data_IF_934901474624
#
_entry.id   IF_934901474624
#
_cell.length_a   1.000
_cell.length_b   1.000
_cell.length_c   1.000
_cell.angle_alpha   90.00
_cell.angle_beta   90.00
_cell.angle_gamma   90.00
#
_symmetry.space_group_name_H-M   'P 1'
#
loop_
_entity.id
_entity.type
_entity.pdbx_description
1 polymer ?
#
# COMPACT_ATOMS: atom_id res chain seq x y z
N UNK A 1 -21.26 -3.02 5.94
CA UNK A 1 -19.40 -2.57 6.51
C UNK A 1 -18.93 -3.97 6.16
N UNK A 2 -17.76 -4.34 5.95
CA UNK A 2 -16.76 -5.46 5.58
C UNK A 2 -15.60 -4.83 5.62
N UNK A 3 -15.22 -5.46 7.39
CA UNK A 3 -13.79 -5.10 7.91
C UNK A 3 -12.77 -5.67 7.18
N UNK A 4 -11.68 -4.50 6.54
CA UNK A 4 -10.47 -4.75 6.31
C UNK A 4 -9.66 -5.73 7.49
N UNK A 5 -9.57 -6.57 6.97
CA UNK A 5 -8.24 -7.64 7.88
C UNK A 5 -7.39 -7.71 6.76
N UNK A 6 -5.94 -6.46 6.50
CA UNK A 6 -4.63 -7.01 6.37
C UNK A 6 -4.41 -8.12 7.29
N UNK A 7 -4.76 -8.90 6.56
CA UNK A 7 -4.25 -10.85 7.08
C UNK A 7 -2.57 -10.55 7.62
N UNK A 8 -2.54 -11.06 8.65
CA UNK A 8 -1.31 -10.97 9.31
C UNK A 8 -0.25 -12.19 8.38
N UNK A 9 0.55 -13.05 7.67
CA UNK A 9 1.15 -13.62 7.06
C UNK A 9 1.93 -14.14 8.14
N UNK A 10 1.78 -15.78 8.15
CA UNK A 10 2.47 -16.57 9.01
C UNK A 10 3.89 -16.68 9.04
N UNK A 11 4.30 -16.03 9.96
CA UNK A 11 5.95 -16.72 9.91
C UNK A 11 6.28 -18.06 10.24
N UNK A 12 6.48 -18.87 9.60
CA UNK A 12 6.70 -20.51 9.63
C UNK A 12 8.13 -19.79 9.96
N UNK A 13 8.66 -19.84 10.89
CA UNK A 13 10.69 -20.74 11.01
C UNK A 13 10.24 -21.91 11.34
N UNK A 14 10.94 -22.05 10.07
CA UNK A 14 11.57 -23.34 9.94
C UNK A 14 13.06 -24.02 11.06
N UNK A 15 12.52 -24.56 12.30
CA UNK A 15 13.44 -25.17 13.03
C UNK A 15 13.25 -26.43 12.70
N UNK A 16 14.40 -26.60 11.82
CA UNK A 16 14.85 -27.94 11.28
C UNK A 16 16.05 -28.75 12.41
N UNK A 17 15.60 -29.69 13.10
CA UNK A 17 15.97 -30.58 13.52
C UNK A 17 16.45 -31.98 13.14
N UNK A 18 17.67 -32.44 13.35
CA UNK A 18 17.93 -34.11 12.64
C UNK A 18 19.21 -34.00 11.49
N UNK A 19 19.91 -34.85 11.77
CA UNK A 19 20.25 -36.14 12.52
C UNK A 19 21.72 -36.62 12.09
N UNK A 20 22.25 -37.28 13.02
CA UNK A 20 24.04 -37.52 12.79
C UNK A 20 23.88 -38.75 11.57
N UNK A 21 25.27 -38.79 10.92
CA UNK A 21 25.31 -39.42 9.85
C UNK A 21 27.02 -39.52 10.18
N UNK A 22 27.80 -40.69 10.65
CA UNK A 22 29.07 -40.93 10.45
C UNK A 22 29.73 -41.56 9.72
N UNK A 23 30.48 -40.30 9.00
CA UNK A 23 31.99 -40.84 8.10
C UNK A 23 33.33 -40.23 8.45
N UNK A 24 34.34 -41.26 9.15
CA UNK A 24 35.54 -40.59 9.76
C UNK A 24 35.90 -39.26 8.96
N UNK A 25 36.31 -38.34 9.07
CA UNK A 25 37.05 -36.77 8.68
C UNK A 25 38.06 -36.23 10.23
N UNK A 26 39.15 -36.08 9.62
CA UNK A 26 39.57 -35.46 11.21
C UNK A 26 39.17 -34.62 11.55
N UNK A 27 39.45 -34.45 13.05
CA UNK A 27 37.89 -33.63 13.90
C UNK A 27 37.78 -32.22 13.59
N UNK A 28 38.90 -31.84 13.30
CA UNK A 28 39.44 -30.55 13.31
C UNK A 28 39.13 -29.93 11.91
N UNK A 29 39.35 -30.75 10.72
CA UNK A 29 38.40 -30.45 9.40
C UNK A 29 37.31 -30.71 9.35
N UNK A 30 37.01 -31.82 10.26
CA UNK A 30 35.39 -31.57 9.90
C UNK A 30 34.21 -30.66 10.87
N UNK A 31 34.40 -30.00 12.00
CA UNK A 31 34.47 -28.69 12.42
C UNK A 31 34.31 -27.55 11.94
N UNK A 32 35.69 -26.94 11.28
CA UNK A 32 35.36 -26.09 10.26
C UNK A 32 34.84 -26.11 9.21
N UNK A 33 34.44 -27.38 8.21
CA UNK A 33 33.50 -27.34 7.23
C UNK A 33 32.34 -27.47 7.42
N UNK A 34 32.26 -28.16 8.73
CA UNK A 34 30.36 -28.21 9.46
C UNK A 34 30.06 -26.79 9.60
N UNK A 35 30.75 -25.87 10.35
CA UNK A 35 31.16 -24.04 11.08
C UNK A 35 31.15 -23.71 9.13
N UNK A 36 31.71 -23.96 8.24
CA UNK A 36 31.47 -23.09 6.93
C UNK A 36 30.16 -23.75 6.43
N UNK A 37 30.10 -24.88 6.52
CA UNK A 37 28.57 -24.63 5.42
C UNK A 37 27.19 -24.54 6.22
N UNK A 38 27.34 -24.39 7.65
CA UNK A 38 26.18 -23.84 8.40
C UNK A 38 26.38 -22.04 8.75
N UNK A 39 27.15 -21.57 8.38
CA UNK A 39 27.37 -20.39 7.93
C UNK A 39 26.87 -19.83 6.65
N UNK A 40 27.19 -20.80 5.63
CA UNK A 40 26.45 -20.28 4.13
C UNK A 40 25.24 -20.61 4.04
N UNK A 41 24.44 -21.44 4.64
CA UNK A 41 23.05 -21.82 5.02
C UNK A 41 22.67 -20.68 5.78
N UNK A 42 23.15 -20.02 6.96
CA UNK A 42 22.77 -19.06 7.38
C UNK A 42 22.74 -17.77 6.82
N UNK A 43 23.83 -17.29 6.04
CA UNK A 43 23.85 -16.46 5.15
C UNK A 43 22.79 -16.34 3.56
N UNK A 44 22.16 -17.70 3.09
CA UNK A 44 21.17 -17.90 2.22
C UNK A 44 19.97 -17.31 3.28
N UNK A 45 20.07 -17.86 4.22
CA UNK A 45 18.62 -17.33 5.29
C UNK A 45 18.03 -16.47 5.29
N UNK A 46 19.53 -15.38 5.55
CA UNK A 46 19.13 -14.25 5.78
C UNK A 46 19.48 -12.96 4.15
N UNK A 47 19.79 -14.07 3.23
CA UNK A 47 19.83 -13.22 2.16
C UNK A 47 17.87 -12.91 1.21
N UNK A 48 17.56 -14.55 1.90
CA UNK A 48 16.29 -14.99 1.73
C UNK A 48 14.57 -13.83 2.59
N UNK A 49 15.54 -13.24 3.73
CA UNK A 49 14.70 -12.86 5.13
C UNK A 49 14.71 -11.21 3.96
N UNK A 50 15.66 -10.82 3.85
CA UNK A 50 16.33 -9.16 2.87
C UNK A 50 15.22 -9.27 1.96
N UNK A 51 15.20 -10.25 1.34
CA UNK A 51 14.07 -10.32 0.18
C UNK A 51 12.59 -10.58 0.22
N UNK A 52 12.24 -11.21 1.45
CA UNK A 52 11.29 -10.78 2.09
C UNK A 52 10.82 -10.14 2.67
N UNK A 53 11.49 -8.75 3.15
CA UNK A 53 11.36 -7.27 3.56
C UNK A 53 11.17 -6.72 2.34
N UNK A 54 12.24 -6.55 1.73
CA UNK A 54 11.57 -5.74 0.24
C UNK A 54 10.07 -6.58 -0.66
N UNK A 55 10.19 -7.47 -0.81
CA UNK A 55 8.80 -7.91 -1.33
C UNK A 55 7.67 -7.44 -0.38
N UNK A 56 7.26 -7.30 0.77
CA UNK A 56 6.19 -7.06 1.73
C UNK A 56 6.22 -5.46 1.53
N UNK A 57 7.35 -4.27 1.60
CA UNK A 57 7.55 -3.34 0.92
C UNK A 57 6.37 -2.88 -0.13
N UNK A 58 6.77 -3.84 -1.31
CA UNK A 58 5.90 -3.83 -2.63
C UNK A 58 4.54 -4.37 -2.48
N UNK A 59 4.58 -4.77 -1.80
CA UNK A 59 2.80 -5.88 -1.58
C UNK A 59 2.04 -4.39 -0.81
N UNK A 60 2.75 -3.90 0.60
CA UNK A 60 1.55 -2.83 0.84
C UNK A 60 1.52 -1.73 -0.20
N UNK A 61 2.64 -1.19 -0.90
CA UNK A 61 2.39 -0.16 -1.70
C UNK A 61 1.43 -0.59 -2.94
N UNK A 62 1.12 -1.52 -3.46
CA UNK A 62 0.59 -2.14 -4.31
C UNK A 62 -1.04 -2.43 -4.07
N UNK A 63 -1.04 -2.64 -2.79
CA UNK A 63 -2.65 -3.19 -1.99
C UNK A 63 -2.99 -1.59 -1.82
N UNK A 64 -2.14 -0.45 -1.39
CA UNK A 64 -2.51 1.03 -1.47
C UNK A 64 -2.88 1.43 -2.43
N UNK A 65 -2.42 1.12 -3.40
CA UNK A 65 -2.66 2.14 -5.47
C UNK A 65 -3.95 1.30 -5.75
N UNK A 66 -4.24 -0.33 -5.46
CA UNK A 66 -5.34 -0.58 -5.40
C UNK A 66 -6.38 -0.41 -4.84
N UNK A 67 -6.17 -0.13 -3.81
CA UNK A 67 -6.87 0.45 -2.53
C UNK A 67 -7.55 2.25 -3.16
N UNK A 68 -6.82 2.74 -3.70
CA UNK A 68 -6.99 4.18 -4.72
C UNK A 68 -7.63 4.06 -5.01
N UNK A 69 -7.35 3.22 -6.40
CA UNK A 69 -8.28 2.65 -7.50
C UNK A 69 -9.66 2.55 -7.30
N UNK A 70 -10.07 1.80 -5.98
CA UNK A 70 -11.07 1.79 -5.66
C UNK A 70 -11.52 2.69 -5.25
N UNK A 71 -10.97 3.34 -4.48
CA UNK A 71 -11.96 4.48 -4.12
C UNK A 71 -12.27 5.38 -4.95
N UNK A 72 -11.68 5.92 -6.05
CA UNK A 72 -11.99 6.83 -7.22
C UNK A 72 -12.85 6.20 -7.98
N UNK A 73 -13.00 4.48 -8.11
CA UNK A 73 -14.40 4.36 -8.94
C UNK A 73 -15.08 3.41 -8.33
N UNK A 74 -15.21 3.94 -6.94
CA UNK A 74 -16.52 3.48 -6.13
C UNK A 74 -17.71 4.26 -6.61
N UNK A 75 -19.20 3.21 -6.20
CA UNK A 75 -20.26 3.61 -6.67
C UNK A 75 -20.74 5.03 -6.88
N UNK A 76 -21.25 5.91 -7.27
CA UNK A 76 -21.44 7.42 -6.85
C UNK A 76 -19.86 8.42 -7.08
N UNK A 77 -18.84 8.00 -7.96
CA UNK A 77 -17.98 8.48 -8.32
C UNK A 77 -18.50 9.55 -9.46
N UNK A 78 -17.28 10.46 -9.51
CA UNK A 78 -17.36 11.87 -10.16
C UNK A 78 -17.81 11.30 -11.40
N UNK A 79 -17.67 10.43 -12.40
CA UNK A 79 -17.63 10.14 -13.77
C UNK A 79 -19.53 9.34 -13.60
N UNK A 80 -20.02 9.00 -12.73
CA UNK A 80 -21.20 8.72 -12.57
C UNK A 80 -22.30 9.77 -12.36
N UNK A 81 -21.82 10.91 -11.58
CA UNK A 81 -22.01 12.03 -11.07
C UNK A 81 -22.52 12.85 -12.18
N UNK A 82 -21.71 12.82 -13.15
CA UNK A 82 -21.54 13.91 -14.59
C UNK A 82 -22.48 13.16 -15.48
N UNK A 83 -22.27 11.98 -15.62
CA UNK A 83 -23.53 11.12 -16.41
C UNK A 83 -24.91 11.46 -16.04
N UNK A 84 -24.89 11.17 -14.91
CA UNK A 84 -26.65 11.31 -14.44
C UNK A 84 -26.64 12.83 -14.69
N UNK A 85 -26.50 13.54 -13.93
CA UNK A 85 -26.32 14.82 -14.77
C UNK A 85 -26.74 15.60 -16.14
N UNK A 86 -25.96 14.68 -16.86
CA UNK A 86 -25.95 15.01 -18.34
C UNK A 86 -27.64 14.57 -18.92
N UNK A 87 -27.53 13.06 -18.50
CA UNK A 87 -28.81 12.32 -18.31
C UNK A 87 -29.99 13.30 -18.41
N UNK A 88 -30.34 13.59 -16.84
CA UNK A 88 -31.36 13.99 -15.96
C UNK A 88 -31.48 15.79 -17.01
N UNK A 89 -30.54 16.64 -16.83
CA UNK A 89 -30.72 17.85 -18.09
C UNK A 89 -30.89 17.35 -19.15
N UNK A 90 -30.61 16.61 -19.86
CA UNK A 90 -31.30 15.99 -21.41
C UNK A 90 -32.55 16.09 -21.68
N UNK A 91 -33.27 15.56 -20.43
CA UNK A 91 -34.77 15.28 -20.50
C UNK A 91 -35.60 16.41 -20.24
N UNK A 92 -35.23 17.30 -19.45
CA UNK A 92 -35.21 18.85 -19.76
C UNK A 92 -35.35 20.03 -21.11
N UNK A 93 -33.80 19.76 -21.18
CA UNK A 93 -33.73 20.25 -22.36
C UNK A 93 -34.46 19.63 -23.67
N UNK A 94 -34.93 18.03 -24.01
CA UNK A 94 -36.16 17.83 -24.83
C UNK A 94 -37.53 18.60 -24.90
N UNK A 95 -37.68 18.57 -23.66
CA UNK A 95 -38.91 19.71 -22.99
C UNK A 95 -39.20 21.24 -23.91
N UNK A 96 -37.79 21.62 -23.39
CA UNK A 96 -37.62 23.16 -23.57
C UNK A 96 -37.36 23.29 -25.79
N UNK A 97 -36.82 22.39 -25.78
CA UNK A 97 -37.00 22.12 -27.60
C UNK A 97 -38.34 22.19 -28.15
N UNK A 98 -39.19 21.65 -27.40
CA UNK A 98 -40.26 21.19 -27.96
C UNK A 98 -41.77 22.31 -27.74
N UNK A 99 -41.35 23.15 -26.74
CA UNK A 99 -41.44 24.29 -26.28
C UNK A 99 -42.48 24.01 -25.47
N UNK A 100 -42.37 22.96 -24.32
CA UNK A 100 -43.15 22.56 -23.34
C UNK A 100 -42.90 22.57 -22.06
N UNK A 101 -43.93 23.15 -21.44
CA UNK A 101 -42.79 23.84 -20.06
C UNK A 101 -41.61 24.17 -19.26
N UNK A 102 -41.68 25.38 -20.47
CA UNK A 102 -40.10 26.02 -20.89
C UNK A 102 -39.36 26.51 -19.33
N UNK A 103 -40.32 26.99 -18.64
CA UNK A 103 -39.82 28.12 -17.20
C UNK A 103 -40.21 26.58 -16.31
N UNK A 104 -40.80 25.73 -15.95
CA UNK A 104 -40.48 25.01 -15.22
C UNK A 104 -39.31 23.80 -15.34
N UNK A 105 -39.13 23.84 -16.75
CA UNK A 105 -37.97 23.01 -17.22
C UNK A 105 -36.30 23.31 -16.50
N UNK A 106 -36.43 24.94 -17.36
CA UNK A 106 -35.58 25.54 -16.67
C UNK A 106 -35.42 25.45 -15.13
N UNK A 107 -36.01 25.58 -14.66
CA UNK A 107 -35.93 26.01 -13.26
C UNK A 107 -35.54 24.02 -12.16
N UNK A 108 -36.02 22.89 -12.99
CA UNK A 108 -35.51 21.95 -12.84
C UNK A 108 -34.00 21.52 -13.37
N UNK A 109 -33.57 22.22 -14.55
CA UNK A 109 -32.03 22.10 -14.72
C UNK A 109 -31.35 23.15 -13.73
N UNK A 110 -31.92 24.24 -13.31
CA UNK A 110 -30.73 24.71 -12.07
C UNK A 110 -30.62 24.09 -11.15
N UNK A 111 -32.00 23.38 -10.86
CA UNK A 111 -32.09 23.07 -9.59
C UNK A 111 -31.00 21.56 -9.44
N UNK A 112 -31.51 20.94 -10.72
CA UNK A 112 -30.19 19.63 -10.68
C UNK A 112 -28.83 19.91 -10.67
N UNK A 113 -28.17 21.05 -11.32
CA UNK A 113 -27.30 21.88 -11.52
C UNK A 113 -26.66 21.97 -10.40
N UNK A 114 -27.51 22.22 -9.30
CA UNK A 114 -27.03 22.44 -7.47
C UNK A 114 -26.71 21.71 -7.16
N UNK A 115 -27.82 20.21 -7.04
CA UNK A 115 -27.93 19.47 -6.23
C UNK A 115 -26.58 18.54 -6.84
N UNK A 116 -25.90 18.33 -8.01
CA UNK A 116 -24.82 17.69 -8.60
C UNK A 116 -23.67 18.25 -8.13
N UNK A 117 -23.32 19.88 -8.31
CA UNK A 117 -22.55 20.36 -7.70
C UNK A 117 -21.89 20.02 -6.07
N UNK A 118 -23.42 20.10 -5.23
CA UNK A 118 -23.19 19.66 -3.77
C UNK A 118 -22.81 18.18 -3.45
N UNK A 119 -23.57 17.28 -4.55
CA UNK A 119 -23.00 15.52 -4.81
C UNK A 119 -21.39 15.95 -4.91
N UNK A 120 -20.68 16.79 -5.75
CA UNK A 120 -19.48 16.76 -5.94
C UNK A 120 -18.51 16.69 -4.93
N UNK A 121 -18.73 17.99 -4.53
CA UNK A 121 -18.35 18.58 -3.49
C UNK A 121 -18.23 17.05 -2.30
N UNK A 122 -19.47 16.74 -2.03
CA UNK A 122 -19.82 15.96 -0.95
C UNK A 122 -19.05 14.56 -0.95
N UNK A 123 -18.92 14.37 -2.56
CA UNK A 123 -17.63 12.97 -2.67
C UNK A 123 -16.42 13.75 -2.49
N UNK A 124 -15.82 14.70 -2.57
CA UNK A 124 -14.58 14.88 -3.32
C UNK A 124 -13.98 14.94 -1.23
N UNK A 125 -15.40 15.23 -0.24
CA UNK A 125 -14.58 15.17 1.11
C UNK A 125 -14.74 13.68 1.47
N UNK A 126 -15.46 13.04 1.25
CA UNK A 126 -15.51 11.47 1.05
C UNK A 126 -13.92 10.78 1.13
N UNK A 127 -13.99 11.12 -0.18
CA UNK A 127 -12.59 10.57 -1.09
C UNK A 127 -11.36 11.05 -0.79
N UNK A 128 -11.13 12.30 -0.09
CA UNK A 128 -9.97 12.65 0.93
C UNK A 128 -10.43 12.14 2.54
N UNK A 129 -11.26 11.91 3.20
CA UNK A 129 -11.19 11.29 4.46
C UNK A 129 -10.70 9.63 4.07
N UNK A 130 -10.94 9.02 3.22
CA UNK A 130 -10.75 7.67 3.06
C UNK A 130 -9.27 7.44 2.19
N UNK A 131 -8.79 8.44 1.76
CA UNK A 131 -7.28 8.40 1.12
C UNK A 131 -6.32 9.10 2.46
N UNK A 132 -6.91 9.86 3.49
CA UNK A 132 -5.76 9.85 4.37
C UNK A 132 -5.69 8.87 5.62
N UNK A 133 -6.86 7.98 5.24
CA UNK A 133 -6.89 6.90 6.73
C UNK A 133 -6.22 5.82 6.15
N UNK A 134 -6.13 5.42 4.53
CA UNK A 134 -5.58 4.44 3.84
C UNK A 134 -3.80 5.34 3.93
N UNK A 135 -3.33 5.88 3.43
CA UNK A 135 -2.17 6.50 3.71
C UNK A 135 -1.35 6.64 5.16
N UNK A 136 -2.32 6.85 6.67
CA UNK A 136 -2.02 6.74 7.35
C UNK A 136 -1.48 5.24 8.52
N UNK A 137 -2.89 4.20 7.47
CA UNK A 137 -2.15 2.73 7.63
C UNK A 137 -1.10 2.59 7.08
N UNK A 138 -0.81 2.76 5.83
CA UNK A 138 0.05 2.24 5.07
C UNK A 138 1.15 3.29 5.64
N UNK A 139 1.58 3.73 6.44
CA UNK A 139 2.66 4.71 7.40
C UNK A 139 2.91 3.82 8.14
N UNK A 140 1.79 3.04 8.88
CA UNK A 140 2.25 2.42 10.33
C UNK A 140 3.03 1.14 10.00
N UNK A 141 2.15 0.21 8.48
CA UNK A 141 2.55 -0.69 7.99
C UNK A 141 4.11 -0.68 7.90
N UNK A 142 4.39 0.41 6.72
CA UNK A 142 5.59 0.23 6.68
C UNK A 142 6.74 0.46 7.30
N UNK A 143 6.13 1.56 8.57
CA UNK A 143 6.98 1.34 10.01
C UNK A 143 7.43 0.44 10.67
N UNK A 144 6.02 -0.33 10.81
CA UNK A 144 6.01 -1.45 11.33
C UNK A 144 7.07 -3.09 10.45
N UNK A 145 7.24 -2.84 9.37
CA UNK A 145 8.45 -3.40 8.51
C UNK A 145 9.95 -3.12 8.83
N UNK A 146 9.99 -2.04 8.86
CA UNK A 146 10.82 -0.97 9.03
C UNK A 146 12.15 -1.58 10.27
N UNK A 147 10.78 -1.32 11.33
CA UNK A 147 11.40 -1.94 12.95
C UNK A 147 12.00 -3.11 12.80
N UNK A 148 10.88 -4.35 12.04
CA UNK A 148 11.59 -5.80 11.66
C UNK A 148 12.60 -6.34 10.83
N UNK A 149 12.90 -5.24 9.63
CA UNK A 149 13.95 -5.38 9.19
C UNK A 149 14.93 -4.67 9.76
N UNK A 150 15.26 -4.20 11.02
CA UNK A 150 16.24 -3.42 11.86
C UNK A 150 16.08 -4.18 12.82
N UNK A 151 15.73 -5.42 13.43
CA UNK A 151 15.59 -6.56 14.19
C UNK A 151 16.64 -7.47 13.89
N UNK A 152 15.87 -8.09 12.00
CA UNK A 152 16.90 -8.83 11.33
C UNK A 152 18.41 -8.79 11.19
N UNK A 153 18.45 -7.42 10.49
CA UNK A 153 19.65 -6.73 10.47
C UNK A 153 20.61 -6.58 11.72
N UNK A 154 20.37 -6.49 12.75
CA UNK A 154 20.62 -6.47 13.99
C UNK A 154 21.13 -7.70 14.49
N UNK A 155 20.42 -9.08 13.80
CA UNK A 155 20.55 -10.38 14.30
C UNK A 155 21.45 -11.14 13.50
N UNK A 156 21.98 -10.41 12.35
CA UNK A 156 22.70 -11.10 11.34
C UNK A 156 24.07 -10.24 10.80
N UNK A 157 24.07 -9.02 11.54
CA UNK A 157 25.21 -8.22 10.90
C UNK A 157 26.52 -9.13 11.43
N UNK A 158 26.32 -9.78 12.36
CA UNK A 158 28.07 -10.26 12.12
C UNK A 158 28.20 -11.74 11.07
N UNK A 159 27.12 -11.80 10.52
CA UNK A 159 27.01 -12.94 9.19
C UNK A 159 27.68 -12.40 8.40
N UNK A 160 27.06 -10.90 8.16
CA UNK A 160 27.49 -10.61 6.51
C UNK A 160 28.58 -10.67 5.97
N UNK A 161 28.43 -11.49 5.16
CA UNK A 161 29.50 -11.36 3.27
C UNK A 161 29.38 -9.71 2.77
N UNK A 162 30.18 -9.74 2.02
CA UNK A 162 30.14 -8.71 1.65
C UNK A 162 29.20 -8.13 0.57
N UNK A 163 28.45 -9.19 -0.30
CA UNK A 163 27.64 -9.33 -0.86
C UNK A 163 25.93 -8.71 -0.18
N UNK A 164 26.27 -9.57 0.78
CA UNK A 164 24.64 -9.82 1.92
C UNK A 164 24.84 -8.07 2.46
N UNK A 165 25.86 -7.46 2.67
CA UNK A 165 26.02 -6.37 3.37
C UNK A 165 25.34 -5.56 1.84
N UNK A 166 25.76 -5.51 0.67
CA UNK A 166 25.07 -5.06 -0.51
C UNK A 166 23.94 -4.99 -0.23
N UNK A 167 23.20 -6.06 -0.30
CA UNK A 167 22.09 -6.05 -0.61
C UNK A 167 21.21 -5.56 0.93
N UNK A 168 21.77 -5.19 2.30
CA UNK A 168 21.17 -4.86 3.05
C UNK A 168 21.06 -3.37 3.03
N UNK A 169 22.03 -3.24 2.47
CA UNK A 169 21.98 -1.56 2.06
C UNK A 169 21.15 -0.82 1.10
N UNK A 170 20.76 -1.84 0.06
CA UNK A 170 19.88 -1.70 -0.98
C UNK A 170 18.15 -1.72 -0.22
N UNK A 171 17.99 -2.80 0.67
CA UNK A 171 16.67 -2.94 1.28
C UNK A 171 16.27 -1.68 2.08
N UNK A 172 17.20 -1.75 2.97
CA UNK A 172 17.29 -0.42 4.02
C UNK A 172 17.11 0.61 3.72
N UNK A 173 17.71 1.39 2.41
CA UNK A 173 17.58 2.45 1.17
C UNK A 173 16.18 2.62 0.65
N UNK A 174 15.60 1.07 0.66
CA UNK A 174 14.22 1.14 -0.33
C UNK A 174 13.14 1.40 0.83
N UNK A 175 13.59 0.88 2.31
CA UNK A 175 12.62 0.59 2.72
C UNK A 175 12.32 2.01 3.58
N UNK A 176 13.45 3.21 4.08
CA UNK A 176 13.54 4.53 3.95
C UNK A 176 13.13 5.42 2.88
N UNK A 177 13.34 4.99 1.59
CA UNK A 177 12.69 6.08 0.75
C UNK A 177 10.88 5.69 0.68
N UNK A 178 10.45 4.40 1.19
CA UNK A 178 8.87 4.08 1.34
C UNK A 178 8.59 4.59 2.15
N UNK A 179 9.25 4.96 3.30
CA UNK A 179 8.34 5.61 4.71
C UNK A 179 8.39 6.82 4.54
N UNK A 180 9.61 7.27 3.67
CA UNK A 180 9.70 8.92 3.50
C UNK A 180 9.00 9.32 2.47
N UNK A 181 8.07 8.07 1.48
CA UNK A 181 7.24 9.07 0.52
C UNK A 181 5.81 9.06 1.04
N UNK A 182 5.62 7.70 1.96
CA UNK A 182 4.62 7.61 3.03
C UNK A 182 3.84 8.65 3.50
N UNK A 183 4.76 9.36 4.02
CA UNK A 183 5.47 11.03 5.06
C UNK A 183 4.68 12.02 4.17
N UNK A 184 5.68 11.91 2.98
CA UNK A 184 5.35 12.69 2.24
C UNK A 184 4.15 13.52 1.02
N UNK A 185 2.98 11.89 1.01
CA UNK A 185 1.92 11.38 0.88
C UNK A 185 0.87 12.10 1.60
N UNK A 186 1.15 12.05 3.46
CA UNK A 186 0.32 12.59 4.08
C UNK A 186 0.18 13.70 3.99
N UNK A 187 1.47 14.74 4.23
CA UNK A 187 1.80 16.10 3.94
C UNK A 187 1.47 16.39 3.19
N UNK A 188 1.14 15.81 1.98
CA UNK A 188 0.81 16.51 0.65
C UNK A 188 -0.52 16.49 0.10
N UNK A 189 -1.44 15.22 1.18
CA UNK A 189 -2.88 15.29 1.07
C UNK A 189 -3.34 15.68 1.83
N UNK A 190 -3.11 16.17 2.72
CA UNK A 190 -4.20 17.33 3.71
C UNK A 190 -4.22 18.73 3.08
N UNK A 191 -3.56 18.56 2.64
CA UNK A 191 -2.97 20.30 1.73
C UNK A 191 -4.40 20.71 0.98
N UNK A 192 -4.53 19.24 0.01
CA UNK A 192 -5.61 20.14 -1.10
C UNK A 192 -6.78 19.79 -0.39
N UNK A 193 -7.15 19.20 0.80
CA UNK A 193 -8.53 18.57 1.06
C UNK A 193 -8.83 19.93 2.40
N UNK A 194 -7.78 21.22 2.59
CA UNK A 194 -8.34 21.82 3.33
C UNK A 194 -8.52 23.31 2.25
N UNK A 195 -7.26 23.54 1.41
CA UNK A 195 -7.22 24.77 0.99
C UNK A 195 -8.66 24.82 -0.27
N UNK A 196 -9.54 23.92 -0.52
CA UNK A 196 -10.71 23.92 -1.53
C UNK A 196 -11.97 24.31 -0.53
N UNK A 197 -11.59 25.67 0.53
CA UNK A 197 -12.73 25.91 1.15
C UNK A 197 -13.07 27.76 1.09
#
# INVERSE_FOLDING_TARGET
>A
MKTFVLSTLIAVAATGNTLAGTIGIPHVKRIEMTELTENATRIDAFKSQLAFHQRNVNVLWNQYELAVDRIHNSRGNHAELDRDKAFFIGVYQQDIQNGIRVEGSQQAIAEIEARYEQAHLDRDIQEAKQLVRLQTQLKVELTKEMKAFEKAKRKNTALADAETLRLLQEVEHYLVQSVKRADDLIANGGATAVAAR
#
